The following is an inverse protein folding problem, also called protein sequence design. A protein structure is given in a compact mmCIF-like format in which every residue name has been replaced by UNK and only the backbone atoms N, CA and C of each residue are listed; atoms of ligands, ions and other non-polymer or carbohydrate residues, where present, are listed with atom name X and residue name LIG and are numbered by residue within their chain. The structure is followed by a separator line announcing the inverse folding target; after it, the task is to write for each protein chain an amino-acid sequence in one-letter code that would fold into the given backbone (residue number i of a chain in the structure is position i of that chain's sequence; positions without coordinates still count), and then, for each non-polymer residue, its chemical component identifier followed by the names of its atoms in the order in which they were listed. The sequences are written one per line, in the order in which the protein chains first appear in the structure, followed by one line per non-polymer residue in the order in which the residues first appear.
data_IF_140565422525
#
_entry.id   IF_140565422525
#
_cell.length_a   1.000
_cell.length_b   1.000
_cell.length_c   1.000
_cell.angle_alpha   90.00
_cell.angle_beta   90.00
_cell.angle_gamma   90.00
#
_symmetry.space_group_name_H-M   'P 1'
#
loop_
_entity.id
_entity.type
_entity.pdbx_description
1 polymer ?
#
# COMPACT_ATOMS: atom_id res chain seq x y z
N UNK A 1 -7.26 11.33 4.91
CA UNK A 1 -6.36 11.55 5.86
C UNK A 1 -6.10 9.90 6.28
N UNK A 2 -5.48 9.17 6.24
CA UNK A 2 -4.52 8.00 6.54
C UNK A 2 -3.58 8.24 7.38
N UNK A 3 -3.95 7.74 8.72
CA UNK A 3 -2.96 8.34 9.93
C UNK A 3 -2.40 7.00 10.12
N UNK A 4 -1.17 7.15 9.53
CA UNK A 4 -0.19 6.01 9.93
C UNK A 4 0.78 5.99 11.18
N UNK A 5 -0.25 6.17 11.91
CA UNK A 5 0.48 6.47 13.87
C UNK A 5 0.08 5.57 13.96
N UNK A 6 1.37 4.48 13.85
CA UNK A 6 1.51 2.95 14.63
C UNK A 6 1.44 1.78 13.99
N UNK A 7 2.03 1.27 13.50
CA UNK A 7 2.59 -0.68 13.29
C UNK A 7 1.25 -1.12 12.15
N UNK A 8 1.71 -1.85 11.43
CA UNK A 8 1.28 -2.68 10.48
C UNK A 8 -0.18 -2.70 9.79
N UNK A 9 0.29 -1.86 8.51
CA UNK A 9 -1.06 -2.34 7.74
C UNK A 9 -1.19 -3.79 7.15
N UNK A 10 -2.29 -4.31 7.22
CA UNK A 10 -2.94 -5.40 6.02
C UNK A 10 -4.03 -5.54 5.47
N UNK A 11 -3.77 -5.35 4.24
CA UNK A 11 -5.04 -5.00 3.30
C UNK A 11 -5.14 -6.07 2.00
N UNK A 12 -6.42 -6.36 1.67
CA UNK A 12 -6.82 -7.23 0.63
C UNK A 12 -6.25 -6.45 -0.68
N UNK A 13 -6.05 -7.22 -1.40
CA UNK A 13 -5.92 -6.62 -2.95
C UNK A 13 -6.18 -5.52 -3.57
N UNK A 14 -6.28 -4.20 -3.52
CA UNK A 14 -7.67 -3.83 -4.16
C UNK A 14 -6.73 -1.87 -5.19
N UNK A 15 -6.89 -1.25 -6.13
CA UNK A 15 -6.55 -1.31 -7.46
C UNK A 15 -5.40 0.18 -6.73
N UNK A 16 -4.82 1.15 -5.66
CA UNK A 16 -4.50 2.07 -5.69
C UNK A 16 -2.81 1.84 -5.33
N UNK A 17 -2.13 1.89 -6.17
CA UNK A 17 -0.65 1.67 -6.02
C UNK A 17 0.07 2.41 -4.57
N UNK A 18 -0.43 3.55 -4.83
CA UNK A 18 0.25 4.48 -3.33
C UNK A 18 0.47 3.81 -2.49
N UNK A 19 -0.97 2.99 -1.94
CA UNK A 19 -1.59 3.01 -0.83
C UNK A 19 -1.54 1.28 -0.37
N UNK A 20 -0.95 0.63 -1.12
CA UNK A 20 -0.63 -0.90 -1.10
C UNK A 20 0.69 -1.04 0.24
N UNK A 21 0.27 -1.86 0.84
CA UNK A 21 1.42 -2.62 1.53
C UNK A 21 2.40 -3.55 0.37
N UNK A 22 3.44 -3.71 0.82
CA UNK A 22 4.71 -4.32 -0.13
C UNK A 22 5.15 -5.28 1.10
N UNK A 23 5.31 -6.63 0.88
CA UNK A 23 6.35 -7.28 2.28
C UNK A 23 7.63 -7.03 1.93
N UNK A 24 8.08 -6.88 3.20
CA UNK A 24 9.51 -6.73 3.08
C UNK A 24 10.52 -8.32 3.03
N UNK A 25 9.68 -9.28 3.23
CA UNK A 25 10.58 -10.36 3.40
C UNK A 25 10.23 -10.89 1.74
N UNK A 26 9.57 -9.98 0.71
CA UNK A 26 9.54 -10.25 -0.21
C UNK A 26 10.33 -10.40 -1.65
N UNK A 27 11.51 -11.18 -1.67
CA UNK A 27 11.92 -11.01 -2.75
C UNK A 27 12.04 -10.76 -4.08
N UNK A 28 11.41 -10.58 -4.88
CA UNK A 28 10.11 -9.81 -6.14
C UNK A 28 10.33 -8.69 -5.93
N UNK A 29 9.36 -8.09 -4.58
CA UNK A 29 9.21 -6.56 -4.67
C UNK A 29 10.83 -5.87 -4.79
N UNK A 30 11.44 -4.81 -5.05
CA UNK A 30 12.59 -3.62 -4.85
C UNK A 30 12.45 -3.18 -3.53
N UNK A 31 13.48 -3.86 -3.26
CA UNK A 31 13.47 -2.98 -1.30
C UNK A 31 12.78 -1.58 -1.28
N UNK A 32 13.22 -0.16 -2.50
CA UNK A 32 12.31 0.63 -2.16
C UNK A 32 11.17 0.98 -1.86
N UNK A 33 10.19 -0.25 -2.63
CA UNK A 33 8.39 -0.37 -2.42
C UNK A 33 7.90 -1.32 -1.07
N UNK A 34 8.67 -2.00 -0.28
CA UNK A 34 8.96 -2.63 0.55
C UNK A 34 8.31 -2.08 1.89
N UNK A 35 7.44 -1.75 2.05
CA UNK A 35 6.86 -1.22 3.43
C UNK A 35 5.87 -1.74 4.52
N UNK A 36 5.85 -2.92 4.85
CA UNK A 36 5.39 -3.31 5.79
C UNK A 36 4.98 -5.30 5.37
N UNK A 37 4.15 -5.93 6.04
CA UNK A 37 4.17 -7.37 6.60
C UNK A 37 2.49 -7.53 5.76
N UNK A 38 2.74 -8.27 5.04
CA UNK A 38 1.04 -8.93 4.44
C UNK A 38 0.55 -10.36 4.46
N UNK A 39 -0.46 -11.10 4.22
CA UNK A 39 -0.33 -12.27 4.09
C UNK A 39 -1.39 -12.76 3.19
N UNK A 40 -1.38 -13.89 2.43
CA UNK A 40 -2.06 -14.40 1.13
C UNK A 40 -3.62 -15.00 1.98
N UNK A 41 -3.40 -15.74 2.81
CA UNK A 41 -4.83 -16.08 3.10
C UNK A 41 -5.80 -15.68 3.99
N UNK A 42 -6.68 -15.02 4.43
CA UNK A 42 -7.33 -14.66 5.15
C UNK A 42 -8.05 -15.50 6.53
N UNK A 43 -7.22 -16.31 6.43
CA UNK A 43 -7.22 -17.39 7.99
C UNK A 43 -6.33 -17.38 9.19
N UNK A 44 -6.75 -18.03 10.59
CA UNK A 44 -5.97 -17.51 11.35
C UNK A 44 -4.63 -17.67 11.21
N UNK A 45 -3.82 -18.69 10.48
CA UNK A 45 -2.41 -19.34 10.36
C UNK A 45 -1.78 -18.13 9.81
N UNK A 46 -2.32 -17.80 8.26
CA UNK A 46 -1.29 -16.32 7.63
C UNK A 46 -1.96 -15.32 8.40
N UNK A 47 -2.38 -14.64 9.08
CA UNK A 47 -2.78 -13.43 10.19
C UNK A 47 -1.26 -13.75 10.89
N UNK A 48 -1.40 -14.92 11.81
CA UNK A 48 -0.69 -15.10 13.09
C UNK A 48 1.05 -15.40 11.82
N UNK A 49 1.31 -15.79 10.88
CA UNK A 49 2.51 -15.91 10.40
C UNK A 49 3.18 -14.40 10.26
N UNK A 50 1.88 -13.51 9.59
CA UNK A 50 2.46 -12.12 9.46
C UNK A 50 2.85 -11.21 10.85
N UNK A 51 2.15 -11.58 11.63
CA UNK A 51 2.34 -11.08 12.78
C UNK A 51 3.56 -11.37 13.88
N UNK A 52 3.82 -13.16 13.83
CA UNK A 52 5.10 -13.55 13.91
C UNK A 52 6.32 -12.63 13.16
N UNK A 53 6.45 -12.72 12.11
CA UNK A 53 7.46 -11.68 11.35
C UNK A 53 7.61 -10.25 12.28
N UNK A 54 6.44 -9.56 12.41
CA UNK A 54 6.58 -8.33 12.46
C UNK A 54 7.33 -8.18 14.30
N UNK A 55 6.96 -8.78 14.84
CA UNK A 55 7.34 -8.85 16.27
C UNK A 55 8.78 -9.31 16.36
N UNK A 56 8.71 -10.46 15.39
CA UNK A 56 10.29 -10.77 15.26
C UNK A 56 11.43 -10.03 14.99
N UNK A 57 10.80 -9.29 14.16
CA UNK A 57 11.87 -7.81 13.49
C UNK A 57 12.24 -6.57 14.24
N UNK A 58 10.55 -5.96 14.39
CA UNK A 58 10.54 -5.29 15.88
C UNK A 58 11.40 -5.59 16.91
N UNK A 59 11.64 -6.61 17.83
CA UNK A 59 12.10 -6.99 18.53
C UNK A 59 13.53 -7.26 18.73
N UNK A 60 14.13 -8.50 17.26
CA UNK A 60 15.25 -8.51 17.24
C UNK A 60 16.34 -7.86 16.15
N UNK A 61 15.49 -7.01 15.20
CA UNK A 61 16.19 -5.55 14.33
C UNK A 61 15.47 -4.53 14.46
N UNK A 62 16.31 -3.96 15.95
CA UNK A 62 15.73 -2.40 16.46
C UNK A 62 16.41 -0.72 15.17
N UNK A 63 17.52 -1.60 14.28
CA UNK A 63 17.68 -0.14 13.43
C UNK A 63 17.19 -0.86 12.19
N UNK A 64 17.23 -1.97 11.22
CA UNK A 64 16.20 -2.23 10.61
C UNK A 64 14.37 -1.68 11.04
N UNK A 65 13.98 -1.72 12.01
CA UNK A 65 12.46 -1.40 12.21
C UNK A 65 12.48 0.15 12.42
N UNK A 66 14.06 0.45 12.71
CA UNK A 66 13.80 2.17 12.74
C UNK A 66 13.96 2.65 11.03
N UNK A 67 14.46 1.97 10.20
CA UNK A 67 14.75 2.62 8.93
C UNK A 67 13.55 2.42 7.99
N UNK A 68 12.74 1.32 8.37
CA UNK A 68 11.44 0.99 7.88
C UNK A 68 10.65 2.02 8.61
N UNK A 69 10.25 2.21 10.00
CA UNK A 69 9.51 3.16 9.89
C UNK A 69 9.88 4.41 9.51
N UNK A 70 10.99 4.86 8.86
CA UNK A 70 11.48 6.37 8.24
C UNK A 70 11.38 6.48 7.34
N UNK A 71 11.36 5.71 6.45
CA UNK A 71 10.91 5.30 5.13
C UNK A 71 9.47 5.61 5.01
N UNK A 72 8.78 4.52 5.72
CA UNK A 72 7.14 4.53 5.55
C UNK A 72 6.55 5.88 5.95
N UNK A 73 6.89 6.26 6.76
CA UNK A 73 6.72 8.15 7.19
C UNK A 73 6.90 9.06 5.89
N UNK A 74 7.84 8.95 5.28
CA UNK A 74 8.30 9.45 4.28
C UNK A 74 7.30 9.25 3.30
N UNK A 75 6.83 8.62 3.06
CA UNK A 75 5.95 7.96 1.53
C UNK A 75 4.89 9.09 1.76
N UNK A 76 4.57 9.55 0.17
CA UNK A 76 3.66 10.15 -0.23
C UNK A 76 2.11 8.92 -0.44
N UNK A 77 0.94 9.49 0.83
CA UNK A 77 -0.26 9.01 0.90
C UNK A 77 -0.95 10.01 0.78
N UNK A 78 -0.51 10.95 -0.07
CA UNK A 78 -1.52 11.99 -0.12
C UNK A 78 -2.74 11.48 -1.15
N UNK A 79 -3.61 12.58 -1.48
CA UNK A 79 -4.59 12.13 -2.41
C UNK A 79 -4.26 12.23 -4.12
N UNK A 80 -3.68 13.03 -3.94
CA UNK A 80 -2.82 13.80 -5.39
C UNK A 80 -2.99 13.10 -6.35
N UNK A 81 -2.14 11.92 -6.04
CA UNK A 81 -2.06 10.88 -7.08
C UNK A 81 -2.89 10.06 -7.75
N UNK A 82 -3.97 10.09 -6.67
CA UNK A 82 -4.90 8.96 -6.98
C UNK A 82 -6.47 9.70 -7.83
N UNK A 83 -6.15 11.36 -7.60
CA UNK A 83 -7.21 11.98 -7.99
C UNK A 83 -7.23 12.28 -9.50
N UNK A 84 -6.06 12.79 -9.84
CA UNK A 84 -5.80 12.43 -11.16
C UNK A 84 -6.19 11.44 -12.21
N UNK A 85 -5.73 10.24 -11.67
CA UNK A 85 -6.63 9.26 -11.99
C UNK A 85 -7.91 9.29 -12.52
N UNK A 86 -8.98 9.42 -11.49
CA UNK A 86 -10.16 9.46 -10.76
C UNK A 86 -10.20 11.20 -12.68
N UNK A 87 -9.33 12.38 -12.50
CA UNK A 87 -10.01 13.35 -13.22
C UNK A 87 -9.44 12.73 -14.62
N UNK A 88 -8.89 11.97 -15.03
CA UNK A 88 -8.70 11.13 -16.46
C UNK A 88 -10.22 10.36 -16.72
N UNK A 89 -10.29 9.47 -15.94
CA UNK A 89 -11.59 8.73 -15.92
C UNK A 89 -12.91 9.90 -15.68
N UNK A 90 -12.79 10.75 -15.41
CA UNK A 90 -14.26 11.64 -15.76
C UNK A 90 -13.95 12.49 -16.88
N UNK A 91 -12.37 12.78 -17.72
CA UNK A 91 -12.55 13.55 -18.86
C UNK A 91 -12.59 12.12 -19.93
N UNK A 92 -12.43 10.97 -19.42
CA UNK A 92 -13.06 10.09 -20.62
C UNK A 92 -14.35 9.57 -20.51
N UNK A 93 -14.85 9.77 -19.32
CA UNK A 93 -16.63 10.13 -19.64
C UNK A 93 -17.52 10.84 -20.12
N UNK A 94 -16.83 12.28 -20.04
CA UNK A 94 -16.96 13.75 -20.79
C UNK A 94 -17.45 13.39 -22.58
N UNK A 95 -15.79 12.87 -22.51
CA UNK A 95 -15.81 12.60 -24.19
C UNK A 95 -16.59 11.83 -24.79
N UNK A 96 -16.93 10.29 -23.91
CA UNK A 96 -17.31 9.69 -24.49
C UNK A 96 -18.90 10.33 -24.62
N UNK A 97 -19.93 11.03 -23.82
CA UNK A 97 -20.89 11.35 -23.86
C UNK A 97 -21.27 12.59 -24.44
N UNK A 98 -20.56 13.16 -24.71
CA UNK A 98 -20.45 14.19 -25.99
C UNK A 98 -19.99 13.66 -27.15
N UNK A 99 -19.27 12.80 -27.42
CA UNK A 99 -19.30 11.90 -28.73
C UNK A 99 -20.99 10.90 -29.34
N UNK A 100 -21.26 10.54 -28.37
CA UNK A 100 -22.58 10.17 -28.24
C UNK A 100 -23.83 11.24 -28.89
N UNK A 101 -23.88 12.38 -28.13
CA UNK A 101 -24.63 13.31 -28.36
C UNK A 101 -24.53 13.75 -29.78
N UNK A 102 -23.34 13.75 -30.44
CA UNK A 102 -23.23 14.25 -31.77
C UNK A 102 -23.15 13.32 -32.88
N UNK A 103 -23.42 12.21 -32.60
CA UNK A 103 -23.80 11.23 -33.53
C UNK A 103 -25.08 10.98 -33.98
#
# INVERSE_FOLDING_TARGET
MAVCQNVLCLSENSLLLSLRVFDIDNDTIPLQFRNGFTFLNADEQGLNDALDRAINHYKNDSDGWRQLVQKVMSMDFSWDSSSLQYEELYEKSVARARAATRA
#
